data_IF_729429167309
#
_entry.id   IF_729429167309
#
_cell.length_a   1.000
_cell.length_b   1.000
_cell.length_c   1.000
_cell.angle_alpha   90.00
_cell.angle_beta   90.00
_cell.angle_gamma   90.00
#
_symmetry.space_group_name_H-M   'P 1'
#
loop_
_entity.id
_entity.type
_entity.pdbx_description
1 polymer ?
#
# COMPACT_ATOMS: atom_id res chain seq x y z
N UNK A 1 30.06 64.11 4.00
CA UNK A 1 29.36 64.04 2.73
C UNK A 1 29.23 62.41 2.73
N UNK A 2 27.80 62.44 2.55
CA UNK A 2 26.69 61.48 1.90
C UNK A 2 27.66 59.55 1.75
N UNK A 3 27.04 58.78 2.11
CA UNK A 3 27.39 57.44 1.86
C UNK A 3 25.94 56.75 0.89
N UNK A 4 26.37 58.01 0.25
CA UNK A 4 24.43 58.05 -0.65
C UNK A 4 25.22 56.97 -2.42
N UNK A 5 26.55 57.28 -2.52
CA UNK A 5 26.71 56.43 -3.23
C UNK A 5 27.54 55.10 -3.11
N UNK A 6 26.97 53.80 -3.18
CA UNK A 6 27.48 52.79 -3.62
C UNK A 6 26.21 51.71 -3.67
N UNK A 7 24.92 52.16 -3.81
CA UNK A 7 23.35 51.17 -3.61
C UNK A 7 22.92 50.88 -5.78
N UNK A 8 23.76 51.70 -6.27
CA UNK A 8 23.04 51.24 -7.69
C UNK A 8 22.97 50.13 -8.23
N UNK A 9 22.09 49.37 -7.70
CA UNK A 9 21.69 47.96 -8.25
C UNK A 9 20.77 47.15 -7.43
N UNK A 10 21.10 47.45 -6.25
CA UNK A 10 20.30 46.01 -5.14
C UNK A 10 19.02 46.46 -5.04
N UNK A 11 18.94 47.63 -4.61
CA UNK A 11 17.59 47.67 -4.53
C UNK A 11 15.94 47.62 -5.15
N UNK A 12 16.24 47.68 -6.39
CA UNK A 12 15.51 47.05 -7.47
C UNK A 12 15.27 45.57 -8.15
N UNK A 13 16.85 44.85 -7.86
CA UNK A 13 16.87 43.55 -8.61
C UNK A 13 16.14 43.08 -7.08
N UNK A 14 16.51 43.38 -5.90
CA UNK A 14 15.78 42.59 -4.48
C UNK A 14 14.51 42.47 -4.84
N UNK A 15 13.59 43.85 -5.60
CA UNK A 15 12.35 43.87 -6.02
C UNK A 15 11.81 42.84 -6.92
N UNK A 16 12.84 42.91 -8.09
CA UNK A 16 11.99 41.62 -9.03
C UNK A 16 12.66 40.22 -8.44
N UNK A 17 13.48 40.07 -7.12
CA UNK A 17 13.42 38.89 -6.87
C UNK A 17 12.11 38.81 -5.84
N UNK A 18 11.89 39.47 -5.22
CA UNK A 18 10.68 39.56 -4.34
C UNK A 18 9.42 38.99 -4.71
N UNK A 19 9.24 39.55 -5.92
CA UNK A 19 7.91 39.67 -6.61
C UNK A 19 7.91 37.97 -7.51
N UNK A 20 9.01 37.71 -8.07
CA UNK A 20 8.90 36.39 -8.91
C UNK A 20 8.88 35.57 -8.10
N UNK A 21 9.79 35.56 -6.41
CA UNK A 21 9.59 34.87 -5.85
C UNK A 21 8.08 34.25 -5.39
N UNK A 22 7.51 35.80 -4.97
CA UNK A 22 6.13 35.66 -4.28
C UNK A 22 5.14 35.08 -5.50
N UNK A 23 5.45 35.40 -6.67
CA UNK A 23 4.58 34.68 -8.29
C UNK A 23 4.98 33.25 -7.82
N UNK A 24 5.96 32.78 -7.46
CA UNK A 24 6.57 31.57 -7.91
C UNK A 24 5.34 30.81 -6.78
N UNK A 25 5.44 31.74 -5.40
CA UNK A 25 4.99 30.44 -4.23
C UNK A 25 3.11 30.84 -4.54
N UNK A 26 2.73 31.93 -5.17
CA UNK A 26 1.47 31.78 -5.44
C UNK A 26 0.99 30.66 -6.31
N UNK A 27 1.76 30.83 -7.54
CA UNK A 27 1.47 29.70 -8.17
C UNK A 27 1.88 28.21 -7.86
N UNK A 28 2.34 28.03 -7.26
CA UNK A 28 2.53 26.50 -6.47
C UNK A 28 1.68 26.40 -5.48
N UNK A 29 0.87 27.21 -4.82
CA UNK A 29 -0.37 27.48 -3.92
C UNK A 29 -2.14 27.02 -4.49
N UNK A 30 -1.58 27.74 -5.70
CA UNK A 30 -2.80 27.37 -6.78
C UNK A 30 -3.05 26.27 -7.05
N UNK A 31 -1.46 25.53 -7.92
CA UNK A 31 -1.13 24.49 -8.54
C UNK A 31 -1.36 23.17 -7.60
N UNK A 32 -1.33 23.34 -6.66
CA UNK A 32 -1.38 22.51 -5.31
C UNK A 32 -2.86 21.72 -5.33
N UNK A 33 -3.37 22.61 -4.79
CA UNK A 33 -5.24 21.58 -4.82
C UNK A 33 -5.48 21.24 -5.98
N UNK A 34 -5.43 21.31 -7.16
CA UNK A 34 -5.62 21.36 -8.35
C UNK A 34 -4.99 20.07 -8.67
N UNK A 35 -3.92 19.55 -8.15
CA UNK A 35 -3.51 17.77 -7.90
C UNK A 35 -3.93 17.22 -7.30
N UNK A 36 -3.71 17.75 -6.07
CA UNK A 36 -4.57 17.21 -4.53
C UNK A 36 -5.76 16.66 -4.92
N UNK A 37 -6.65 17.16 -5.31
CA UNK A 37 -8.15 16.96 -5.36
C UNK A 37 -8.15 15.54 -6.05
N UNK A 38 -7.28 14.96 -6.36
CA UNK A 38 -7.25 13.66 -7.13
C UNK A 38 -6.69 12.53 -6.42
N UNK A 39 -6.21 13.48 -5.40
CA UNK A 39 -5.89 11.93 -3.98
C UNK A 39 -6.96 11.67 -3.39
N UNK A 40 -7.14 10.06 -2.44
CA UNK A 40 -7.97 9.55 -1.99
C UNK A 40 -8.95 10.82 -1.02
N UNK A 41 -10.21 11.17 -1.25
CA UNK A 41 -10.99 11.54 -0.72
C UNK A 41 -11.29 11.33 0.90
N UNK A 42 -12.15 11.78 1.75
CA UNK A 42 -12.29 10.99 3.10
C UNK A 42 -13.14 9.78 3.05
N UNK A 43 -14.02 9.88 2.34
CA UNK A 43 -14.86 8.66 1.97
C UNK A 43 -14.07 7.47 1.94
N UNK A 44 -13.59 7.64 1.08
CA UNK A 44 -12.41 6.53 1.18
C UNK A 44 -11.94 5.58 1.71
N UNK A 45 -11.60 6.43 2.63
CA UNK A 45 -10.19 6.31 3.90
C UNK A 45 -11.10 6.07 4.92
N UNK A 46 -12.71 5.54 4.83
CA UNK A 46 -13.24 5.59 6.10
C UNK A 46 -13.30 3.96 6.24
N UNK A 47 -13.10 3.37 5.38
CA UNK A 47 -13.24 1.72 5.30
C UNK A 47 -12.16 1.44 5.97
N UNK A 48 -12.01 0.72 7.13
CA UNK A 48 -10.71 0.02 8.27
C UNK A 48 -11.28 -1.27 8.11
N UNK A 49 -12.30 -2.18 8.18
CA UNK A 49 -12.61 -3.31 8.91
C UNK A 49 -14.23 -4.22 8.56
N UNK A 50 -14.02 -5.71 8.50
CA UNK A 50 -15.57 -6.28 7.76
C UNK A 50 -15.35 -7.61 8.52
N UNK A 51 -16.35 -7.97 9.02
CA UNK A 51 -16.45 -9.76 10.09
C UNK A 51 -16.53 -10.87 8.16
N UNK A 52 -15.88 -11.65 8.10
CA UNK A 52 -17.00 -12.60 7.08
C UNK A 52 -17.11 -13.89 7.95
N UNK A 53 -18.12 -14.61 7.82
CA UNK A 53 -18.77 -15.99 8.22
C UNK A 53 -17.84 -16.74 7.26
N UNK A 54 -17.77 -17.74 8.17
CA UNK A 54 -16.91 -18.60 7.03
C UNK A 54 -17.64 -19.91 7.94
N UNK A 55 -18.33 -20.24 8.60
CA UNK A 55 -18.70 -21.79 9.14
C UNK A 55 -19.32 -22.14 7.84
N UNK A 56 -19.69 -21.84 6.50
CA UNK A 56 -20.41 -22.57 5.17
C UNK A 56 -19.32 -22.83 3.81
N UNK A 57 -18.04 -22.61 4.63
CA UNK A 57 -16.56 -22.66 3.73
C UNK A 57 -16.40 -24.06 4.02
N UNK A 58 -16.71 -25.07 2.99
CA UNK A 58 -16.41 -26.45 2.86
C UNK A 58 -15.15 -26.68 2.62
N UNK A 59 -14.10 -27.92 3.27
CA UNK A 59 -12.68 -28.14 2.54
C UNK A 59 -12.70 -28.08 0.81
N UNK A 60 -11.41 -27.68 0.49
CA UNK A 60 -11.53 -27.69 -0.66
C UNK A 60 -12.08 -26.45 -1.64
N UNK A 61 -12.76 -25.42 -0.87
CA UNK A 61 -13.41 -24.98 -1.32
C UNK A 61 -12.56 -23.29 -1.18
N UNK A 62 -12.98 -21.77 -1.97
CA UNK A 62 -12.89 -20.93 -1.87
C UNK A 62 -13.98 -20.09 -1.97
N UNK A 63 -14.07 -18.67 -1.24
CA UNK A 63 -15.03 -17.59 -0.85
C UNK A 63 -13.95 -16.55 -1.36
N UNK A 64 -14.85 -15.91 -1.82
CA UNK A 64 -13.96 -14.57 -2.40
C UNK A 64 -15.09 -13.16 -1.79
N UNK A 65 -14.84 -12.35 -1.37
CA UNK A 65 -15.16 -11.19 -0.82
C UNK A 65 -14.45 -9.94 -1.07
N UNK A 66 -15.51 -8.93 -1.25
CA UNK A 66 -14.53 -7.58 -1.80
C UNK A 66 -14.39 -6.96 -0.84
N UNK A 67 -13.11 -6.38 -0.43
CA UNK A 67 -12.57 -5.87 1.12
C UNK A 67 -11.83 -4.71 0.26
N UNK A 68 -12.19 -3.37 0.63
CA UNK A 68 -11.70 -2.35 -0.06
C UNK A 68 -11.52 -1.92 -1.40
N UNK A 69 -12.51 -2.44 -1.92
CA UNK A 69 -12.20 -2.40 -3.73
C UNK A 69 -11.60 -3.68 -4.16
N UNK A 70 -11.13 -4.27 -3.79
CA UNK A 70 -9.81 -5.66 -4.08
C UNK A 70 -10.47 -6.71 -3.23
N UNK A 71 -10.43 -8.07 -4.04
CA UNK A 71 -10.82 -9.45 -3.81
C UNK A 71 -10.23 -9.76 -3.02
N UNK A 72 -10.75 -10.49 -1.94
CA UNK A 72 -9.41 -11.30 -0.45
C UNK A 72 -10.07 -13.03 -0.78
N UNK A 73 -9.04 -13.98 -0.93
CA UNK A 73 -9.13 -15.00 -1.10
C UNK A 73 -9.30 -15.98 0.11
N UNK A 74 -10.08 -16.23 0.77
CA UNK A 74 -10.68 -17.28 1.65
C UNK A 74 -11.24 -18.79 1.32
N UNK A 75 -9.43 -19.10 1.66
CA UNK A 75 -9.58 -21.00 1.34
C UNK A 75 -9.43 -21.77 2.14
N UNK A 76 -10.64 -22.59 2.47
CA UNK A 76 -10.44 -23.76 3.15
C UNK A 76 -9.47 -24.84 2.54
N UNK A 77 -8.40 -24.92 2.69
CA UNK A 77 -7.35 -25.96 2.08
C UNK A 77 -7.67 -27.47 2.72
N UNK A 78 -7.39 -28.27 1.28
CA UNK A 78 -7.36 -29.86 1.82
C UNK A 78 -6.07 -30.32 2.48
N UNK A 79 -6.05 -31.54 3.02
CA UNK A 79 -4.86 -31.73 3.51
C UNK A 79 -3.65 -31.92 2.70
N UNK A 80 -3.87 -32.78 1.85
CA UNK A 80 -3.05 -32.76 0.03
C UNK A 80 -2.43 -31.45 0.17
N UNK A 81 -3.29 -29.99 -0.34
CA UNK A 81 -2.59 -28.82 -0.51
C UNK A 81 -1.58 -28.37 0.50
N UNK A 82 -1.88 -28.34 2.08
CA UNK A 82 -1.12 -28.03 2.94
C UNK A 82 0.07 -29.32 3.43
N UNK A 83 0.42 -30.39 2.86
CA UNK A 83 1.04 -31.09 3.02
C UNK A 83 2.25 -31.07 1.29
N UNK A 84 1.70 -30.65 0.86
CA UNK A 84 2.47 -29.90 -0.72
C UNK A 84 3.71 -29.17 -0.39
N UNK A 85 2.22 -27.92 -0.04
CA UNK A 85 3.03 -26.60 0.09
C UNK A 85 4.08 -26.88 1.47
N UNK A 86 3.83 -27.71 2.36
CA UNK A 86 4.69 -28.10 3.61
C UNK A 86 6.33 -28.27 3.03
N UNK A 87 6.05 -29.22 1.88
CA UNK A 87 6.97 -29.96 1.30
C UNK A 87 8.07 -28.90 0.85
N UNK A 88 7.72 -27.93 0.08
CA UNK A 88 8.54 -26.76 -0.41
C UNK A 88 9.39 -25.89 0.29
N UNK A 89 10.97 -26.41 -0.04
CA UNK A 89 11.76 -25.25 0.22
C UNK A 89 11.88 -23.56 -0.32
N UNK A 90 11.54 -23.30 1.01
CA UNK A 90 11.56 -21.52 1.00
C UNK A 90 12.74 -20.93 -0.06
N UNK A 91 13.79 -21.93 0.01
CA UNK A 91 15.06 -21.27 -0.60
C UNK A 91 14.90 -21.60 -2.47
N UNK A 92 13.78 -22.08 -2.39
CA UNK A 92 13.57 -22.38 -4.60
C UNK A 92 12.59 -21.49 -4.42
N UNK A 93 11.84 -20.55 -3.87
CA UNK A 93 11.14 -19.79 -4.30
C UNK A 93 11.50 -18.13 -4.69
N UNK A 94 10.88 -17.39 -6.08
CA UNK A 94 11.19 -16.11 -6.29
C UNK A 94 11.06 -15.31 -5.25
N UNK A 95 9.98 -15.33 -4.28
CA UNK A 95 9.87 -14.76 -3.35
C UNK A 95 9.97 -15.64 -1.77
N UNK A 96 10.70 -15.31 -0.61
CA UNK A 96 11.17 -15.89 0.32
C UNK A 96 10.32 -15.27 1.15
N UNK A 97 10.09 -14.18 1.19
CA UNK A 97 9.14 -13.59 2.32
C UNK A 97 7.28 -13.96 2.75
N UNK A 98 7.47 -13.91 3.87
CA UNK A 98 6.13 -14.61 3.92
C UNK A 98 4.97 -13.43 3.60
N UNK A 99 5.11 -12.27 3.43
CA UNK A 99 4.26 -11.26 2.80
C UNK A 99 3.07 -10.93 4.12
N UNK A 100 3.21 -10.97 4.95
CA UNK A 100 2.23 -11.63 6.12
C UNK A 100 1.99 -10.40 7.26
N UNK A 101 0.87 -9.47 6.85
CA UNK A 101 1.29 -7.96 7.75
C UNK A 101 0.60 -8.63 9.11
N UNK A 102 0.32 -10.07 9.62
CA UNK A 102 0.16 -10.54 10.83
C UNK A 102 1.62 -11.00 11.65
N UNK A 103 2.46 -10.60 10.90
CA UNK A 103 4.09 -11.62 11.16
C UNK A 103 5.45 -10.48 11.10
N UNK A 104 6.42 -10.23 11.64
CA UNK A 104 7.48 -9.37 11.52
C UNK A 104 7.42 -10.17 9.78
N UNK A 105 8.25 -8.81 9.17
CA UNK A 105 8.20 -8.90 7.72
C UNK A 105 9.73 -9.34 7.15
N UNK A 106 10.38 -9.93 8.07
CA UNK A 106 11.56 -11.07 7.99
C UNK A 106 10.74 -11.92 7.94
N UNK A 107 9.79 -12.28 8.42
CA UNK A 107 9.54 -13.87 8.40
C UNK A 107 9.53 -14.98 6.86
N UNK A 108 10.22 -15.82 6.69
CA UNK A 108 10.38 -16.75 5.65
C UNK A 108 9.06 -17.13 4.95
N UNK A 109 8.49 -17.39 3.24
CA UNK A 109 7.71 -17.71 3.27
C UNK A 109 7.57 -19.30 3.74
N UNK A 110 7.99 -19.84 4.89
CA UNK A 110 6.98 -21.28 5.04
C UNK A 110 5.54 -21.18 4.81
N UNK A 111 4.93 -22.24 4.84
CA UNK A 111 3.28 -22.36 4.85
C UNK A 111 2.61 -22.24 6.21
N UNK A 112 3.45 -22.32 7.12
CA UNK A 112 2.77 -21.88 8.39
C UNK A 112 2.40 -20.70 8.92
N UNK A 113 3.98 -19.95 8.27
CA UNK A 113 3.69 -18.10 7.88
C UNK A 113 2.77 -17.51 6.88
N UNK A 114 2.26 -18.59 5.90
CA UNK A 114 1.43 -17.94 5.01
C UNK A 114 -0.12 -18.38 5.42
N UNK A 115 -0.28 -19.21 6.63
CA UNK A 115 -1.80 -19.72 6.86
C UNK A 115 -1.84 -18.85 8.14
N UNK A 116 -3.63 -18.73 8.76
CA UNK A 116 -3.44 -18.87 9.79
C UNK A 116 -3.21 -18.95 11.00
N UNK A 117 -2.38 -18.17 11.69
CA UNK A 117 -1.59 -19.17 12.88
C UNK A 117 -2.91 -19.92 13.75
N UNK A 118 -2.21 -21.00 13.45
CA UNK A 118 -3.71 -21.64 14.83
C UNK A 118 -4.62 -22.20 14.37
N UNK A 119 -4.43 -22.12 12.97
CA UNK A 119 -5.81 -23.11 12.00
C UNK A 119 -5.32 -22.44 10.52
N UNK A 120 -3.80 -23.73 10.56
CA UNK A 120 -3.60 -23.84 9.28
C UNK A 120 -4.04 -24.35 7.75
N UNK A 121 -5.34 -24.77 8.25
CA UNK A 121 -6.46 -25.28 6.97
C UNK A 121 -6.94 -23.45 6.42
N UNK A 122 -6.67 -22.59 7.25
CA UNK A 122 -7.52 -21.46 6.45
C UNK A 122 -5.97 -20.62 5.73
N UNK A 123 -6.38 -20.38 4.44
CA UNK A 123 -5.51 -19.57 3.56
C UNK A 123 -6.16 -17.92 3.76
N UNK A 124 -5.72 -17.45 3.90
CA UNK A 124 -6.25 -15.60 4.04
C UNK A 124 -5.70 -14.94 3.18
N UNK A 125 -5.43 -14.62 1.86
CA UNK A 125 -4.87 -13.38 1.31
C UNK A 125 -5.19 -12.55 -0.21
N UNK A 126 -5.30 -11.54 0.11
CA UNK A 126 -5.63 -10.55 -0.81
C UNK A 126 -5.40 -11.15 -2.45
N UNK A 127 -6.41 -11.58 -3.28
CA UNK A 127 -6.96 -12.11 -3.97
C UNK A 127 -6.42 -11.32 -5.66
N UNK A 128 -5.42 -10.57 -5.76
CA UNK A 128 -4.54 -9.60 -6.43
C UNK A 128 -3.29 -9.58 -6.95
N UNK A 129 -2.94 -9.95 -8.01
CA UNK A 129 -1.45 -10.51 -8.43
C UNK A 129 -0.49 -9.40 -8.03
N UNK A 130 0.47 -9.41 -7.74
CA UNK A 130 1.60 -8.33 -7.09
C UNK A 130 2.22 -8.13 -8.74
N UNK A 131 1.75 -8.22 -10.33
CA UNK A 131 2.06 -8.02 -11.11
C UNK A 131 1.86 -6.59 -11.55
N UNK A 132 0.16 -6.60 -12.00
CA UNK A 132 -0.32 -5.72 -12.58
C UNK A 132 -2.18 -5.60 -11.51
N UNK A 133 -2.48 -6.40 -10.78
CA UNK A 133 -3.34 -6.18 -9.87
C UNK A 133 -5.00 -6.71 -10.35
N UNK A 134 -4.75 -8.03 -11.85
CA UNK A 134 -5.21 -8.90 -12.13
C UNK A 134 -5.89 -9.60 -10.68
N UNK A 135 -7.21 -10.62 -11.02
CA UNK A 135 -7.40 -11.79 -10.06
C UNK A 135 -6.91 -12.83 -10.56
#
# INVERSE_FOLDING_TARGET
MSHADDNAGTRRDFLYYATAGAGAVATGAAVWPLVNQMNPSADVQALSSIFVDISGVAVGTQLTVNFLGKPVFIRHRTQDEIDAARAVDVSTLTDQHAENANLPAESPATDENRAMAGKEEWLIMTGVCTHLGCV
#
